data_IF_370038159254
#
_entry.id   IF_370038159254
#
_cell.length_a   1.000
_cell.length_b   1.000
_cell.length_c   1.000
_cell.angle_alpha   90.00
_cell.angle_beta   90.00
_cell.angle_gamma   90.00
#
_symmetry.space_group_name_H-M   'P 1'
#
loop_
_entity.id
_entity.type
_entity.pdbx_description
1 polymer ?
#
# COMPACT_ATOMS: atom_id res chain seq x y z
N UNK A 1 43.90 15.51 -21.80
CA UNK A 1 43.42 14.21 -21.59
C UNK A 1 43.87 12.82 -23.09
N UNK A 2 44.62 11.87 -22.42
CA UNK A 2 45.25 10.89 -23.05
C UNK A 2 44.44 9.87 -23.77
N UNK A 3 44.01 9.48 -24.61
CA UNK A 3 43.59 8.33 -25.91
C UNK A 3 42.51 7.32 -24.67
N UNK A 4 43.21 6.85 -23.80
CA UNK A 4 43.09 6.03 -22.96
C UNK A 4 41.93 6.42 -21.54
N UNK A 5 42.22 7.87 -21.23
CA UNK A 5 41.41 7.91 -20.76
C UNK A 5 40.16 8.36 -21.60
N UNK A 6 39.85 8.86 -22.30
CA UNK A 6 38.41 9.16 -22.97
C UNK A 6 37.79 7.79 -23.54
N UNK A 7 38.45 6.38 -23.76
CA UNK A 7 37.98 5.26 -23.24
C UNK A 7 37.53 5.04 -22.10
N UNK A 8 38.14 5.29 -21.23
CA UNK A 8 37.58 4.95 -20.01
C UNK A 8 36.27 5.48 -20.16
N UNK A 9 36.12 6.92 -19.94
CA UNK A 9 35.12 7.81 -19.68
C UNK A 9 33.73 7.14 -20.59
N UNK A 10 34.41 6.77 -21.96
CA UNK A 10 33.32 6.48 -22.69
C UNK A 10 32.64 5.25 -22.56
N UNK A 11 33.10 4.45 -21.96
CA UNK A 11 32.77 3.00 -21.18
C UNK A 11 32.18 3.10 -19.75
N UNK A 12 32.64 4.21 -19.19
CA UNK A 12 32.10 4.43 -17.70
C UNK A 12 30.39 4.97 -18.06
N UNK A 13 30.48 5.83 -19.19
CA UNK A 13 29.03 6.42 -19.46
C UNK A 13 28.04 5.56 -20.45
N UNK A 14 28.60 4.50 -20.86
CA UNK A 14 27.68 3.70 -21.74
C UNK A 14 27.24 2.77 -20.44
N UNK A 15 27.97 2.15 -19.50
CA UNK A 15 27.51 1.44 -18.62
C UNK A 15 26.70 2.37 -17.31
N UNK A 16 26.45 3.54 -17.01
CA UNK A 16 26.06 4.31 -16.09
C UNK A 16 24.29 4.22 -17.34
N UNK A 17 24.31 4.15 -18.73
CA UNK A 17 23.20 4.25 -19.50
C UNK A 17 22.23 3.01 -19.57
N UNK A 18 23.58 2.02 -19.89
CA UNK A 18 23.16 0.56 -19.07
C UNK A 18 22.15 0.00 -18.40
N UNK A 19 22.73 0.67 -17.15
CA UNK A 19 22.43 0.42 -15.73
C UNK A 19 21.08 1.32 -15.42
N UNK A 20 20.91 2.96 -16.00
CA UNK A 20 19.94 3.38 -15.42
C UNK A 20 18.84 3.02 -17.12
N UNK A 21 18.93 2.35 -18.17
CA UNK A 21 18.47 2.31 -19.25
C UNK A 21 17.56 0.77 -18.89
N UNK A 22 18.23 -0.32 -17.92
CA UNK A 22 17.83 -1.68 -17.64
C UNK A 22 17.12 -1.43 -16.30
N UNK A 23 17.31 -0.45 -16.00
CA UNK A 23 16.51 -0.54 -14.43
C UNK A 23 15.09 0.14 -14.14
N UNK A 24 14.72 0.60 -15.49
CA UNK A 24 12.88 0.12 -14.58
C UNK A 24 12.30 -0.88 -15.37
N UNK A 25 13.20 -1.67 -16.20
CA UNK A 25 12.68 -2.41 -17.20
C UNK A 25 12.66 -4.10 -15.94
N UNK A 26 14.01 -3.54 -15.14
CA UNK A 26 13.90 -5.13 -13.84
C UNK A 26 13.51 -4.41 -12.80
N UNK A 27 12.92 -3.07 -12.67
CA UNK A 27 12.14 -2.75 -11.86
C UNK A 27 10.67 -2.78 -11.98
N UNK A 28 9.96 -3.30 -13.08
CA UNK A 28 8.56 -3.07 -13.41
C UNK A 28 7.90 -4.30 -12.86
N UNK A 29 8.87 -5.29 -12.64
CA UNK A 29 8.09 -6.30 -11.58
C UNK A 29 8.05 -6.63 -10.46
N UNK A 30 8.65 -5.08 -9.54
CA UNK A 30 8.82 -5.05 -8.31
C UNK A 30 7.55 -5.07 -7.23
N UNK A 31 7.42 -6.20 -6.40
CA UNK A 31 6.29 -5.78 -5.74
C UNK A 31 5.84 -4.94 -4.93
N UNK A 32 7.12 -3.77 -4.92
CA UNK A 32 6.45 -2.87 -3.99
C UNK A 32 6.20 -1.33 -5.38
N UNK A 33 6.12 -1.62 -6.43
CA UNK A 33 5.52 -0.65 -7.42
C UNK A 33 4.06 -0.38 -6.86
N UNK A 34 3.95 0.78 -6.32
CA UNK A 34 3.20 1.75 -5.64
C UNK A 34 2.05 1.90 -7.04
N UNK A 35 2.51 2.04 -8.15
CA UNK A 35 1.33 2.40 -9.58
C UNK A 35 0.84 1.28 -9.92
N UNK A 36 1.70 -0.06 -10.60
CA UNK A 36 0.88 -1.26 -10.38
C UNK A 36 -0.02 -1.78 -9.80
N UNK A 37 0.10 -1.43 -8.58
CA UNK A 37 -0.65 -1.72 -6.78
C UNK A 37 -1.88 -0.45 -7.30
N UNK A 38 -1.73 0.70 -7.37
CA UNK A 38 -2.86 1.65 -7.50
C UNK A 38 -3.84 1.16 -8.72
N UNK A 39 -3.14 1.08 -9.91
CA UNK A 39 -3.77 1.10 -10.97
C UNK A 39 -4.86 -0.70 -11.03
N UNK A 40 -4.01 -1.14 -10.46
CA UNK A 40 -4.59 -3.03 -10.01
C UNK A 40 -5.91 -2.72 -8.75
N UNK A 41 -5.90 -2.03 -7.99
CA UNK A 41 -7.18 -1.21 -7.07
C UNK A 41 -8.14 -0.74 -7.80
N UNK A 42 -7.76 0.20 -8.16
CA UNK A 42 -9.00 1.30 -8.61
C UNK A 42 -9.93 0.94 -9.13
N UNK A 43 -10.23 -0.27 -10.37
CA UNK A 43 -11.85 -0.91 -10.63
C UNK A 43 -12.25 -1.17 -9.68
N UNK A 44 -11.60 -1.41 -8.49
CA UNK A 44 -12.76 -2.41 -6.79
C UNK A 44 -12.82 -1.11 -6.38
N UNK A 45 -12.57 -0.10 -6.28
CA UNK A 45 -13.18 0.93 -5.63
C UNK A 45 -14.57 1.27 -5.99
N UNK A 46 -15.52 1.71 -4.87
CA UNK A 46 -16.87 1.97 -5.12
C UNK A 46 -16.43 3.76 -5.15
N UNK A 47 -15.35 4.55 -5.33
CA UNK A 47 -14.86 6.08 -5.29
C UNK A 47 -13.75 6.38 -4.72
N UNK A 48 -13.70 7.27 -4.69
CA UNK A 48 -12.33 8.03 -4.37
C UNK A 48 -11.99 8.20 -2.57
N UNK A 49 -11.24 7.23 -2.43
CA UNK A 49 -10.56 6.94 -1.15
C UNK A 49 -9.77 8.15 -0.48
N UNK A 50 -10.41 9.32 0.23
CA UNK A 50 -9.70 9.70 1.27
C UNK A 50 -8.88 9.63 2.28
N UNK A 51 -8.74 8.51 2.52
CA UNK A 51 -7.84 7.43 3.45
C UNK A 51 -7.43 5.75 3.14
N UNK A 52 -6.36 5.60 2.79
CA UNK A 52 -6.09 3.95 2.80
C UNK A 52 -4.94 3.41 4.05
N UNK A 53 -6.20 2.51 4.73
CA UNK A 53 -5.71 2.13 6.06
C UNK A 53 -4.97 0.67 6.15
N UNK A 54 -3.77 0.83 6.33
CA UNK A 54 -2.80 -0.03 6.45
C UNK A 54 -2.82 -1.22 7.40
N UNK A 55 -3.10 -2.35 7.42
CA UNK A 55 -3.78 -2.98 8.86
C UNK A 55 -2.77 -4.12 8.94
N UNK A 56 -1.73 -4.14 10.76
CA UNK A 56 -0.48 -4.73 10.46
C UNK A 56 0.58 -4.84 9.06
N UNK A 57 0.33 -3.79 8.50
CA UNK A 57 0.94 -4.24 7.02
C UNK A 57 1.75 -2.98 6.89
N UNK A 58 3.04 -3.06 6.00
CA UNK A 58 3.73 -1.85 6.13
C UNK A 58 3.09 -1.16 4.71
N UNK A 59 2.86 0.54 5.10
CA UNK A 59 2.15 1.12 4.40
C UNK A 59 3.02 0.99 2.45
N UNK A 60 1.82 1.61 1.89
CA UNK A 60 2.99 1.98 0.35
C UNK A 60 2.75 3.12 0.17
N UNK A 61 3.85 4.13 0.85
CA UNK A 61 3.58 5.66 0.97
C UNK A 61 3.23 6.35 -0.36
N UNK A 62 3.95 5.46 -1.88
CA UNK A 62 3.72 5.75 -3.05
C UNK A 62 2.28 6.23 -4.06
N UNK A 63 1.03 5.24 -2.93
CA UNK A 63 0.15 5.03 -3.41
C UNK A 63 -0.67 6.75 -2.95
N UNK A 64 -0.01 7.39 -2.07
CA UNK A 64 -0.43 8.76 -1.66
C UNK A 64 -0.32 9.39 -3.48
N UNK A 65 0.63 9.36 -4.17
CA UNK A 65 0.75 10.06 -5.49
C UNK A 65 -0.51 9.78 -6.29
N UNK A 66 -0.75 8.50 -6.15
CA UNK A 66 -1.42 7.73 -7.45
C UNK A 66 -2.55 7.71 -6.69
N UNK A 67 -3.24 7.67 -6.09
CA UNK A 67 -4.71 8.04 -5.27
C UNK A 67 -4.70 9.26 -4.48
N UNK A 68 -3.81 10.17 -4.98
CA UNK A 68 -4.31 11.02 -3.88
C UNK A 68 -4.83 11.09 -2.56
N UNK A 69 -4.17 10.67 -2.02
CA UNK A 69 -5.21 9.77 -0.32
C UNK A 69 -3.96 9.94 -0.10
N UNK A 70 -4.73 9.79 1.53
CA UNK A 70 -3.83 9.95 2.73
C UNK A 70 -3.77 8.37 2.98
N UNK A 71 -2.32 8.10 3.60
CA UNK A 71 -1.72 7.11 3.89
C UNK A 71 -1.81 6.72 5.56
N UNK A 72 -2.37 5.53 5.93
CA UNK A 72 -2.13 5.50 7.18
C UNK A 72 -1.65 4.06 7.85
N UNK A 73 -1.37 3.92 8.81
CA UNK A 73 -0.77 2.27 9.58
C UNK A 73 -1.50 2.29 10.74
N UNK A 74 -2.36 1.03 10.66
CA UNK A 74 -3.18 0.37 12.03
C UNK A 74 -2.51 -0.56 12.40
N UNK A 75 -2.47 -1.08 13.99
CA UNK A 75 -2.03 -1.92 14.63
C UNK A 75 -3.78 -2.60 15.42
N UNK A 76 -3.87 -3.89 15.54
CA UNK A 76 -5.05 -3.97 16.21
C UNK A 76 -5.07 -3.84 17.51
N UNK A 77 -3.77 -4.29 18.37
CA UNK A 77 -3.44 -3.32 19.66
C UNK A 77 -2.80 -2.19 19.63
N UNK A 78 -3.06 -1.12 20.27
CA UNK A 78 -2.38 0.27 20.91
C UNK A 78 -0.92 -0.29 21.18
N UNK A 79 0.17 0.10 20.44
CA UNK A 79 1.10 0.24 20.65
C UNK A 79 2.04 1.16 20.34
N UNK A 80 3.07 1.55 21.71
CA UNK A 80 3.72 2.50 21.97
C UNK A 80 4.27 3.30 20.90
N UNK A 81 4.08 4.51 20.47
CA UNK A 81 5.13 4.92 19.10
C UNK A 81 6.43 4.70 19.66
N UNK A 82 6.97 3.64 18.78
CA UNK A 82 8.43 3.96 18.42
C UNK A 82 9.14 5.18 18.08
N UNK A 83 10.48 5.37 17.96
CA UNK A 83 11.20 6.61 17.83
C UNK A 83 11.12 6.65 16.15
N UNK A 84 10.91 5.82 15.62
CA UNK A 84 11.17 5.43 14.05
C UNK A 84 10.00 5.64 13.41
N UNK A 85 10.32 6.14 12.12
CA UNK A 85 9.42 6.19 11.10
C UNK A 85 8.49 4.50 10.77
N UNK A 86 8.76 3.88 11.16
CA UNK A 86 7.90 2.22 10.98
C UNK A 86 6.27 2.04 12.30
N UNK A 87 6.67 3.44 12.39
CA UNK A 87 5.69 3.32 13.49
C UNK A 87 3.95 2.93 13.14
N UNK A 88 3.01 2.61 13.71
CA UNK A 88 1.47 2.39 13.87
C UNK A 88 1.48 3.77 14.01
N UNK A 89 0.18 4.57 12.66
CA UNK A 89 -0.11 5.78 13.29
C UNK A 89 -1.16 5.72 14.50
N UNK A 90 -2.08 4.73 14.60
CA UNK A 90 -2.93 4.20 15.88
C UNK A 90 -3.64 2.70 15.62
N UNK A 91 -4.50 2.63 16.69
CA UNK A 91 -5.19 1.05 17.14
C UNK A 91 -6.17 1.39 15.79
N UNK A 92 -6.72 -0.19 15.29
CA UNK A 92 -8.03 -0.20 14.82
C UNK A 92 -8.85 0.08 15.30
N UNK A 93 -9.26 -0.23 16.46
CA UNK A 93 -10.42 0.04 17.79
C UNK A 93 -10.59 1.69 17.51
N UNK A 94 -8.94 2.39 17.68
CA UNK A 94 -9.20 4.21 17.20
C UNK A 94 -9.67 4.51 16.03
N UNK A 95 -9.17 3.78 15.25
CA UNK A 95 -9.53 4.23 13.71
C UNK A 95 -11.28 3.39 13.51
N UNK A 96 -11.26 2.82 14.09
CA UNK A 96 -13.04 2.53 13.76
C UNK A 96 -14.01 3.20 14.57
N UNK A 97 -13.83 4.12 15.64
CA UNK A 97 -14.67 5.00 16.60
C UNK A 97 -14.70 6.50 15.85
N UNK A 98 -13.34 6.63 14.72
CA UNK A 98 -13.84 7.99 13.90
C UNK A 98 -15.06 7.68 13.09
N UNK A 99 -15.98 8.95 12.66
CA UNK A 99 -16.81 8.92 11.80
C UNK A 99 -16.06 8.61 10.52
N UNK A 100 -16.99 8.16 9.49
CA UNK A 100 -16.94 7.68 7.99
C UNK A 100 -15.92 8.67 7.24
N UNK A 101 -15.42 8.42 6.62
CA UNK A 101 -14.60 9.21 5.99
C UNK A 101 -13.60 8.50 4.54
N UNK A 102 -14.49 7.90 3.93
CA UNK A 102 -14.09 7.24 2.85
C UNK A 102 -12.62 6.55 2.81
N UNK A 103 -12.87 5.68 3.89
CA UNK A 103 -11.73 4.40 4.35
C UNK A 103 -11.69 3.54 3.30
N UNK A 104 -10.28 3.33 3.25
CA UNK A 104 -10.31 2.01 1.90
C UNK A 104 -9.80 0.92 3.31
N UNK A 105 -9.78 0.14 3.33
CA UNK A 105 -8.69 -1.07 4.90
C UNK A 105 -7.99 -2.24 4.01
N UNK A 106 -6.81 -2.32 3.75
CA UNK A 106 -6.02 -3.17 3.54
C UNK A 106 -4.87 -4.00 3.84
N UNK A 107 -5.41 -5.18 4.01
CA UNK A 107 -4.32 -6.14 4.88
C UNK A 107 -4.07 -6.95 4.36
N UNK A 108 -2.86 -7.92 4.83
CA UNK A 108 -2.43 -9.41 4.17
C UNK A 108 -3.63 -10.28 4.71
N UNK A 109 -3.95 -11.54 4.31
CA UNK A 109 -5.06 -12.58 3.82
C UNK A 109 -4.89 -12.86 5.41
N UNK A 110 -3.88 -13.24 6.07
CA UNK A 110 -3.64 -13.94 7.48
C UNK A 110 -4.06 -12.94 8.45
N UNK A 111 -4.32 -11.74 7.88
CA UNK A 111 -4.98 -10.79 9.33
C UNK A 111 -6.47 -10.33 8.65
N UNK A 112 -7.37 -10.85 8.07
CA UNK A 112 -8.37 -10.83 7.23
C UNK A 112 -9.48 -11.07 8.88
N UNK A 113 -9.22 -12.31 9.33
CA UNK A 113 -10.51 -12.70 10.54
C UNK A 113 -10.17 -12.16 11.51
N UNK A 114 -8.96 -11.85 12.07
CA UNK A 114 -8.79 -10.51 13.40
C UNK A 114 -9.18 -8.71 12.76
N UNK A 115 -8.95 -8.49 11.65
CA UNK A 115 -9.80 -7.48 11.46
C UNK A 115 -11.63 -7.40 11.21
N UNK A 116 -11.89 -8.89 10.37
CA UNK A 116 -13.28 -8.91 11.04
C UNK A 116 -13.76 -8.89 11.70
N UNK A 117 -13.04 -9.52 12.89
CA UNK A 117 -13.76 -9.84 14.39
C UNK A 117 -13.39 -8.13 14.90
N UNK A 118 -12.78 -7.61 14.69
CA UNK A 118 -12.26 -6.17 15.38
C UNK A 118 -13.55 -5.29 14.64
N UNK A 119 -13.69 -5.33 13.24
CA UNK A 119 -14.81 -4.57 12.98
C UNK A 119 -16.28 -5.07 13.28
N UNK A 120 -16.33 -6.11 13.48
CA UNK A 120 -17.84 -6.60 14.66
C UNK A 120 -18.17 -6.19 16.05
N UNK A 121 -17.08 -6.10 16.78
CA UNK A 121 -17.16 -5.87 17.59
C UNK A 121 -17.05 -3.95 18.14
N UNK A 122 -16.67 -3.19 16.90
CA UNK A 122 -16.96 -1.83 17.07
C UNK A 122 -18.51 -1.72 16.44
N UNK A 123 -19.36 -2.64 15.90
CA UNK A 123 -20.59 -2.66 16.07
C UNK A 123 -20.71 -2.07 14.48
N UNK A 124 -19.86 -2.26 13.57
CA UNK A 124 -19.55 -1.64 12.04
C UNK A 124 -19.87 -2.90 11.12
N UNK A 125 -20.30 -2.94 10.00
CA UNK A 125 -20.34 -3.71 8.90
C UNK A 125 -19.05 -3.74 7.68
N UNK A 126 -18.03 -5.11 7.92
CA UNK A 126 -17.37 -5.07 6.70
C UNK A 126 -18.23 -4.81 5.45
N UNK A 127 -17.38 -4.59 4.21
CA UNK A 127 -17.32 -4.91 2.96
C UNK A 127 -16.41 -5.13 2.12
N UNK A 128 -16.28 -6.57 1.56
CA UNK A 128 -14.94 -6.94 0.45
C UNK A 128 -15.61 -6.34 -0.54
N UNK A 129 -14.28 -5.47 -1.15
CA UNK A 129 -14.12 -4.89 -2.60
C UNK A 129 -13.51 -5.64 -2.92
N UNK A 130 -12.31 -6.30 -2.73
CA UNK A 130 -11.82 -7.25 -3.51
C UNK A 130 -10.58 -7.79 -3.29
N UNK A 131 -10.07 -8.57 -3.68
CA UNK A 131 -8.48 -9.57 -3.54
C UNK A 131 -7.24 -8.69 -4.77
N UNK A 132 -6.35 -8.10 -4.35
CA UNK A 132 -4.97 -8.31 -4.99
C UNK A 132 -4.62 -9.25 -4.95
N UNK A 133 -4.07 -9.94 -5.47
CA UNK A 133 -2.82 -11.84 -5.57
C UNK A 133 -1.69 -10.70 -6.93
N UNK A 134 -0.55 -11.07 -5.93
CA UNK A 134 0.66 -10.90 -6.41
C UNK A 134 1.03 -12.36 -7.71
N UNK A 135 0.67 -11.81 -8.89
CA UNK A 135 1.29 -12.86 -9.61
C UNK A 135 2.71 -13.88 -9.68
N UNK A 136 3.30 -12.92 -8.94
CA UNK A 136 4.83 -13.83 -8.91
C UNK A 136 5.21 -15.09 -7.61
N UNK A 137 4.52 -14.36 -6.71
CA UNK A 137 5.01 -15.21 -5.35
C UNK A 137 3.35 -15.04 -4.66
N UNK A 138 2.07 -16.18 -5.12
CA UNK A 138 1.20 -16.39 -4.25
C UNK A 138 1.51 -16.75 -2.81
N UNK A 139 0.51 -16.55 -1.65
CA UNK A 139 0.55 -16.80 -0.35
C UNK A 139 0.82 -15.17 0.44
N UNK A 140 1.81 -15.08 1.13
CA UNK A 140 2.70 -13.74 1.86
C UNK A 140 2.25 -12.93 1.22
N UNK A 141 1.84 -12.63 0.14
CA UNK A 141 1.52 -11.15 -0.17
C UNK A 141 0.13 -10.46 -0.97
N UNK A 142 -0.71 -11.47 -0.90
CA UNK A 142 -2.12 -11.26 -1.24
C UNK A 142 -2.56 -10.50 -0.54
N UNK A 143 -3.65 -9.25 -0.39
CA UNK A 143 -3.57 -8.16 -0.16
C UNK A 143 -5.68 -8.17 -0.08
N UNK A 144 -5.98 -8.36 0.90
CA UNK A 144 -7.61 -7.97 0.93
C UNK A 144 -7.77 -6.81 1.02
N UNK A 145 -9.18 -6.13 0.54
CA UNK A 145 -9.51 -5.00 0.35
C UNK A 145 -10.90 -4.57 0.84
N UNK A 146 -11.29 -3.98 1.98
CA UNK A 146 -12.51 -3.83 2.19
C UNK A 146 -12.46 -2.03 2.56
N UNK A 147 -14.17 -2.15 2.69
CA UNK A 147 -14.53 -1.05 3.07
C UNK A 147 -15.50 -1.15 4.22
N UNK A 148 -16.06 -0.35 5.25
CA UNK A 148 -17.23 -0.55 6.04
C UNK A 148 -18.40 0.25 5.27
N UNK A 149 -19.70 -0.63 5.55
CA UNK A 149 -20.90 0.15 5.00
C UNK A 149 -20.85 1.67 5.61
N UNK A 150 -21.51 2.77 4.67
CA UNK A 150 -21.56 3.99 5.20
C UNK A 150 -19.94 4.77 4.69
N UNK A 151 -18.81 4.05 4.05
CA UNK A 151 -17.69 5.06 4.16
C UNK A 151 -18.40 5.89 2.85
N UNK A 152 -18.60 5.49 1.83
CA UNK A 152 -18.78 5.53 0.75
C UNK A 152 -20.38 5.96 0.35
N UNK A 153 -21.23 5.83 1.16
CA UNK A 153 -22.65 6.72 0.77
C UNK A 153 -22.54 8.09 0.47
N UNK A 154 -23.30 8.11 -1.03
CA UNK A 154 -23.00 9.84 -1.31
C UNK A 154 -24.19 10.67 -0.18
N UNK A 155 -23.46 11.45 -0.35
CA UNK A 155 -24.60 12.08 0.48
C UNK A 155 -25.31 13.13 -0.28
#
# INVERSE_FOLDING_TARGET
>A
IGPAAQIGIALWLLLLLGVKGLAPILLENNSKDSRAFADDIKPMLPGHPNQVIFVEDMSRNGLNLYLQTNIKKVSFEPRPKPISDSAFDSSLAQELAQPADQRLFIMKREMEQAFLAGVQASGRTPRKLGEWIEKEKPSDRDRMIYTLDNEFATR
#
